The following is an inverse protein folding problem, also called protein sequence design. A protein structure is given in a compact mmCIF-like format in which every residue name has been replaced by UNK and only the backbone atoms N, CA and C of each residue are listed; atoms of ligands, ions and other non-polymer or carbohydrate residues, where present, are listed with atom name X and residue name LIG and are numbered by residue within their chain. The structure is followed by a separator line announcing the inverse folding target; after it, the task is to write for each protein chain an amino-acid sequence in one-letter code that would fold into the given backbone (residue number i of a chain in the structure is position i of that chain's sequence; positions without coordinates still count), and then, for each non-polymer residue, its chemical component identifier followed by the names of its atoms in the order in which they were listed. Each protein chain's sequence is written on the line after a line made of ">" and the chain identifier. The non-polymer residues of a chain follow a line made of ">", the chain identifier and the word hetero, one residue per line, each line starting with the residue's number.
data_IF_176945103677
#
_entry.id   IF_176945103677
#
_cell.length_a   1.000
_cell.length_b   1.000
_cell.length_c   1.000
_cell.angle_alpha   90.00
_cell.angle_beta   90.00
_cell.angle_gamma   90.00
#
_symmetry.space_group_name_H-M   'P 1'
#
loop_
_entity.id
_entity.type
_entity.pdbx_description
1 polymer ?
#
# COMPACT_ATOMS: atom_id res chain seq x y z
N UNK A 1 7.65 -10.59 -13.58
CA UNK A 1 6.31 -9.86 -14.75
C UNK A 1 6.71 -8.31 -14.89
N UNK A 2 6.66 -7.57 -13.65
CA UNK A 2 6.88 -5.94 -13.97
C UNK A 2 8.51 -5.94 -14.48
N UNK A 3 9.27 -6.58 -13.93
CA UNK A 3 10.88 -6.81 -14.08
C UNK A 3 11.34 -7.31 -15.49
N UNK A 4 10.25 -8.25 -15.77
CA UNK A 4 10.68 -8.25 -17.25
C UNK A 4 9.58 -7.42 -18.40
N UNK A 5 8.66 -7.03 -18.09
CA UNK A 5 8.33 -5.69 -19.03
C UNK A 5 8.85 -4.54 -19.03
N UNK A 6 9.76 -4.32 -18.13
CA UNK A 6 10.68 -3.36 -17.86
C UNK A 6 12.00 -3.75 -18.89
N UNK A 7 12.19 -4.83 -19.25
CA UNK A 7 13.16 -5.48 -20.07
C UNK A 7 13.10 -5.23 -21.70
N UNK A 8 11.66 -5.25 -21.70
CA UNK A 8 10.98 -5.55 -23.37
C UNK A 8 11.51 -4.27 -23.51
N UNK A 9 12.04 -4.11 -25.35
CA UNK A 9 12.23 -3.02 -26.43
C UNK A 9 10.94 -2.74 -26.21
N UNK A 10 11.15 -1.43 -25.58
CA UNK A 10 9.58 -0.06 -26.08
C UNK A 10 10.07 0.78 -26.87
N UNK A 11 9.47 1.67 -27.67
CA UNK A 11 9.39 2.72 -27.53
C UNK A 11 10.06 4.25 -26.21
N UNK A 12 10.55 5.18 -26.80
CA UNK A 12 10.89 6.34 -25.81
C UNK A 12 9.19 7.06 -25.05
N UNK A 13 8.01 6.84 -25.86
CA UNK A 13 6.64 7.14 -25.72
C UNK A 13 6.11 6.54 -24.62
N UNK A 14 6.60 4.72 -25.17
CA UNK A 14 6.06 3.72 -24.38
C UNK A 14 6.57 3.96 -22.86
N UNK A 15 7.93 3.83 -22.72
CA UNK A 15 8.11 4.24 -21.43
C UNK A 15 8.28 5.44 -20.53
N UNK A 16 8.43 6.93 -21.45
CA UNK A 16 7.24 7.81 -20.33
C UNK A 16 5.99 7.53 -19.50
N UNK A 17 5.18 6.73 -20.87
CA UNK A 17 4.11 6.42 -20.13
C UNK A 17 4.31 5.86 -18.82
N UNK A 18 4.65 4.67 -18.92
CA UNK A 18 5.36 3.74 -17.73
C UNK A 18 5.71 4.09 -16.70
N UNK A 19 6.91 5.41 -16.27
CA UNK A 19 7.28 5.61 -15.74
C UNK A 19 6.25 6.74 -15.36
N UNK A 20 5.57 7.69 -16.14
CA UNK A 20 4.76 8.38 -15.30
C UNK A 20 3.20 7.68 -14.35
N UNK A 21 3.11 6.32 -15.16
CA UNK A 21 1.88 5.41 -14.15
C UNK A 21 3.04 5.09 -12.85
N UNK A 22 4.06 4.88 -12.76
CA UNK A 22 4.26 4.05 -11.48
C UNK A 22 5.53 5.62 -10.36
N UNK A 23 4.91 6.97 -10.73
CA UNK A 23 5.61 7.98 -10.23
C UNK A 23 4.06 8.36 -9.45
N UNK A 24 2.83 8.02 -9.75
CA UNK A 24 1.60 8.33 -9.39
C UNK A 24 2.15 7.49 -7.48
N UNK A 25 1.93 6.14 -8.22
CA UNK A 25 1.74 5.16 -6.59
C UNK A 25 2.76 5.18 -5.56
N UNK A 26 4.30 5.82 -6.38
CA UNK A 26 5.26 5.91 -5.38
C UNK A 26 5.04 7.34 -4.51
N UNK A 27 4.24 8.52 -5.02
CA UNK A 27 4.07 9.38 -4.16
C UNK A 27 3.01 9.07 -3.09
N UNK A 28 2.21 8.38 -3.35
CA UNK A 28 0.67 7.54 -2.80
C UNK A 28 1.49 7.01 -1.71
N UNK A 29 2.09 6.15 -1.51
CA UNK A 29 2.99 5.29 -0.84
C UNK A 29 4.05 6.40 0.31
N UNK A 30 4.89 7.22 -0.48
CA UNK A 30 5.80 8.51 0.46
C UNK A 30 4.33 9.11 1.26
N UNK A 31 3.61 9.65 0.61
CA UNK A 31 2.66 9.84 1.58
C UNK A 31 1.85 9.50 2.77
N UNK A 32 1.77 8.21 2.24
CA UNK A 32 1.18 7.04 3.19
C UNK A 32 1.88 6.57 4.58
N UNK A 33 3.66 6.55 4.13
CA UNK A 33 4.22 6.41 5.38
C UNK A 33 5.08 7.91 5.75
N UNK A 34 4.68 8.95 5.61
CA UNK A 34 5.03 9.79 6.65
C UNK A 34 3.76 10.40 7.17
N UNK A 35 2.20 9.84 6.52
CA UNK A 35 1.42 10.28 7.69
C UNK A 35 1.43 8.88 8.71
N UNK A 36 2.03 7.96 8.02
CA UNK A 36 1.82 6.84 9.33
C UNK A 36 2.90 6.90 10.63
N UNK A 37 4.08 7.34 9.93
CA UNK A 37 4.90 7.69 11.19
C UNK A 37 4.72 9.30 12.12
N UNK A 38 3.97 10.07 11.33
CA UNK A 38 3.62 10.94 12.00
C UNK A 38 2.59 10.83 13.29
N UNK A 39 1.31 10.24 12.44
CA UNK A 39 0.35 9.40 13.24
C UNK A 39 0.99 8.10 14.52
N UNK A 40 1.89 7.43 14.31
CA UNK A 40 2.42 7.18 15.41
C UNK A 40 3.57 7.68 16.49
N UNK A 41 4.04 8.97 15.93
CA UNK A 41 4.67 10.23 17.24
C UNK A 41 3.41 10.66 17.89
N UNK A 42 2.21 10.78 17.10
CA UNK A 42 1.41 11.69 17.94
C UNK A 42 0.87 11.04 19.07
N UNK A 43 0.47 9.68 18.19
CA UNK A 43 -0.28 8.65 19.67
C UNK A 43 0.21 7.73 20.37
N UNK A 44 1.72 7.80 20.29
CA UNK A 44 2.49 6.84 21.03
C UNK A 44 3.89 7.67 21.03
N UNK A 45 4.33 8.24 20.76
CA UNK A 45 5.86 9.02 21.62
C UNK A 45 5.41 9.84 22.52
N UNK A 46 4.36 10.74 21.99
CA UNK A 46 3.80 12.13 22.93
C UNK A 46 3.42 12.06 23.69
N UNK A 47 2.42 10.72 24.39
CA UNK A 47 2.16 10.20 25.88
C UNK A 47 3.30 9.84 26.48
N UNK A 48 4.62 9.26 25.75
CA UNK A 48 5.69 8.75 26.39
C UNK A 48 6.43 10.03 27.32
N UNK A 49 6.16 10.94 26.86
CA UNK A 49 6.58 12.88 27.12
C UNK A 49 6.03 13.55 28.05
N UNK A 50 5.04 12.60 28.48
CA UNK A 50 3.68 13.21 29.03
C UNK A 50 2.66 14.31 28.53
N UNK A 51 2.54 14.20 27.03
CA UNK A 51 1.69 15.19 26.40
C UNK A 51 0.80 14.27 25.99
N UNK A 52 -0.56 14.59 26.47
CA UNK A 52 -1.39 13.59 26.10
C UNK A 52 -2.69 14.40 24.95
N UNK A 53 -2.54 13.67 23.67
CA UNK A 53 -3.45 14.51 23.04
C UNK A 53 -4.75 13.92 22.71
N UNK A 54 -5.24 12.53 23.55
CA UNK A 54 -6.29 12.32 23.49
C UNK A 54 -7.09 13.12 24.92
N UNK A 55 -8.59 13.57 24.49
CA UNK A 55 -9.34 14.51 25.02
C UNK A 55 -10.11 12.89 26.24
N UNK A 56 -9.62 13.70 27.21
CA UNK A 56 -10.52 12.57 28.34
C UNK A 56 -12.03 12.94 28.73
N UNK A 57 -12.82 12.08 28.00
CA UNK A 57 -13.93 12.66 27.77
C UNK A 57 -14.95 11.90 29.33
N UNK A 58 -14.40 10.76 29.85
CA UNK A 58 -14.89 10.28 30.67
C UNK A 58 -14.18 10.30 31.95
N UNK A 59 -15.07 11.03 33.37
CA UNK A 59 -14.97 10.81 34.77
C UNK A 59 -14.00 9.32 35.26
N UNK A 60 -14.43 8.12 34.71
CA UNK A 60 -14.05 7.08 35.10
C UNK A 60 -12.84 6.29 34.22
N UNK A 61 -11.94 6.81 33.29
CA UNK A 61 -10.89 6.83 32.85
C UNK A 61 -9.95 6.35 33.43
N UNK A 62 -9.27 5.43 34.28
CA UNK A 62 -8.00 5.20 34.60
C UNK A 62 -7.19 6.28 34.23
N UNK A 63 -6.43 6.67 35.67
CA UNK A 63 -5.43 8.13 35.49
C UNK A 63 -3.92 7.56 34.37
N UNK A 64 -3.89 6.28 33.75
CA UNK A 64 -3.12 5.99 32.79
C UNK A 64 -3.54 5.47 31.74
N UNK A 65 -4.13 6.28 30.81
CA UNK A 65 -4.99 5.95 29.32
C UNK A 65 -4.13 5.24 28.80
N UNK A 66 -4.25 3.64 28.42
CA UNK A 66 -3.62 3.44 27.06
C UNK A 66 -3.67 3.89 25.72
N UNK A 67 -2.76 3.61 24.64
CA UNK A 67 -2.92 4.35 23.63
C UNK A 67 -4.58 3.43 22.50
N UNK A 68 -4.69 2.19 22.77
CA UNK A 68 -5.74 1.31 22.67
C UNK A 68 -6.48 1.08 24.08
N UNK A 69 -7.82 1.50 23.96
CA UNK A 69 -8.42 0.73 24.98
C UNK A 69 -8.90 -0.39 24.52
N UNK A 70 -8.80 -1.56 24.89
CA UNK A 70 -9.63 -2.60 24.20
C UNK A 70 -9.53 -3.37 26.30
N UNK A 71 -10.38 -4.39 26.31
CA UNK A 71 -10.12 -5.20 27.15
C UNK A 71 -9.45 -6.63 27.21
N UNK A 72 -8.62 -6.01 28.54
CA UNK A 72 -7.59 -7.26 29.29
C UNK A 72 -7.86 -7.85 30.33
N UNK A 73 -7.50 -9.11 30.57
CA UNK A 73 -7.78 -9.90 31.17
C UNK A 73 -7.07 -9.88 32.91
N UNK A 74 -6.04 -9.41 32.77
CA UNK A 74 -5.24 -8.67 33.83
C UNK A 74 -6.00 -7.18 33.85
N UNK A 75 -5.57 -6.32 35.18
CA UNK A 75 -5.09 -5.49 35.78
C UNK A 75 -4.16 -4.36 35.21
N UNK A 76 -4.41 -3.83 33.71
CA UNK A 76 -3.44 -3.23 33.30
C UNK A 76 -2.67 -1.51 34.24
N UNK A 77 -3.50 -1.64 34.82
CA UNK A 77 -3.04 -0.12 36.03
C UNK A 77 -1.86 -0.39 36.95
N UNK A 78 -1.70 -1.37 36.91
CA UNK A 78 -0.39 -1.69 37.77
C UNK A 78 0.59 -1.92 37.32
N UNK A 79 1.04 -1.40 37.96
CA UNK A 79 2.82 -1.55 37.00
C UNK A 79 3.56 -3.22 37.42
N UNK A 80 4.70 -3.53 36.40
CA UNK A 80 4.84 -3.50 35.12
C UNK A 80 3.79 -3.28 34.40
N UNK A 81 2.74 -3.94 34.51
CA UNK A 81 1.59 -4.89 33.06
C UNK A 81 1.38 -3.50 32.17
N UNK A 82 1.18 -2.11 32.93
CA UNK A 82 0.97 -0.88 31.44
C UNK A 82 2.04 -0.97 30.59
N UNK A 83 3.19 -0.50 31.29
CA UNK A 83 4.50 -0.52 30.15
C UNK A 83 4.76 -1.40 29.21
N UNK A 84 4.58 -2.61 30.00
CA UNK A 84 4.46 -3.94 28.73
C UNK A 84 3.35 -3.95 27.79
N UNK A 85 2.38 -3.86 28.56
CA UNK A 85 1.32 -3.32 27.62
C UNK A 85 1.02 -2.49 26.79
N UNK A 86 1.31 -1.28 27.07
CA UNK A 86 1.74 0.01 26.34
C UNK A 86 3.27 -0.46 25.21
N UNK A 87 4.16 -1.03 25.30
CA UNK A 87 4.72 -1.22 24.59
C UNK A 87 4.00 -2.33 23.49
N UNK A 88 3.98 -3.27 23.99
CA UNK A 88 2.96 -4.24 22.97
C UNK A 88 2.16 -3.58 22.61
N UNK A 89 1.59 -3.12 22.27
CA UNK A 89 -0.10 -1.89 21.61
C UNK A 89 1.32 -1.20 20.38
N UNK A 90 2.23 -0.80 20.89
CA UNK A 90 3.24 0.36 19.97
C UNK A 90 3.55 -0.98 19.26
N UNK A 91 4.53 -2.25 19.64
CA UNK A 91 4.94 -3.16 18.61
C UNK A 91 3.76 -3.34 17.59
N UNK A 92 2.56 -4.09 18.19
CA UNK A 92 1.31 -4.54 17.60
C UNK A 92 1.12 -3.59 16.40
N UNK A 93 0.63 -2.45 16.49
CA UNK A 93 0.67 -0.84 15.60
C UNK A 93 1.51 -1.09 14.88
N UNK A 94 2.12 -1.10 14.55
CA UNK A 94 4.06 -0.84 13.69
C UNK A 94 3.56 -1.94 12.95
N UNK A 95 3.70 -2.93 13.39
CA UNK A 95 4.19 -4.25 12.49
C UNK A 95 2.40 -4.36 11.94
N UNK A 96 1.66 -4.48 12.46
CA UNK A 96 0.26 -3.85 11.43
C UNK A 96 0.25 -2.62 10.72
N UNK A 97 0.30 -1.50 10.99
CA UNK A 97 0.07 -0.87 9.78
C UNK A 97 1.24 -0.81 8.73
N UNK A 98 2.80 -1.16 8.73
CA UNK A 98 3.38 -1.90 7.78
C UNK A 98 2.89 -2.57 6.93
N UNK A 99 2.51 -4.23 7.78
CA UNK A 99 1.66 -4.83 6.79
C UNK A 99 0.76 -4.49 5.88
N UNK A 100 -0.07 -3.73 6.52
CA UNK A 100 -0.98 -2.75 5.26
C UNK A 100 -0.55 -2.17 4.93
N UNK A 101 0.28 -1.30 4.78
CA UNK A 101 1.17 -0.42 4.39
C UNK A 101 1.57 -1.16 2.73
N UNK A 102 2.12 -2.34 3.40
CA UNK A 102 3.46 -3.08 2.09
C UNK A 102 1.92 -3.46 1.25
N UNK A 103 1.24 -4.51 1.86
CA UNK A 103 0.27 -4.97 0.58
C UNK A 103 -0.47 -3.61 -0.40
N UNK A 104 -1.15 -2.55 0.23
CA UNK A 104 -1.47 -1.47 -0.45
C UNK A 104 -0.44 -1.09 -1.28
N UNK A 105 1.06 -1.23 -1.22
CA UNK A 105 2.19 -0.25 -1.95
C UNK A 105 2.18 -1.69 -2.99
N UNK A 106 2.50 -2.86 -2.71
CA UNK A 106 2.33 -4.02 -4.10
C UNK A 106 0.96 -3.59 -4.29
N UNK A 107 -0.09 -3.34 -4.14
CA UNK A 107 -1.28 -3.56 -5.05
C UNK A 107 -1.26 -2.58 -5.84
N UNK A 108 -1.25 -1.16 -5.09
CA UNK A 108 -1.17 0.31 -5.88
C UNK A 108 0.16 -0.44 -7.28
N UNK A 109 1.11 -0.25 -7.25
CA UNK A 109 2.07 -0.58 -7.71
C UNK A 109 1.88 -1.69 -9.39
N UNK A 110 0.96 -2.36 -8.57
CA UNK A 110 0.71 -3.51 -10.11
C UNK A 110 -0.75 -3.23 -10.52
N UNK A 111 -1.66 -2.51 -10.06
CA UNK A 111 -2.59 -1.95 -10.45
C UNK A 111 -2.02 -0.44 -11.79
N UNK A 112 -0.82 0.08 -11.44
CA UNK A 112 -0.28 1.23 -11.98
C UNK A 112 0.39 0.82 -13.14
N UNK A 113 1.18 -0.15 -12.91
CA UNK A 113 1.49 -1.35 -13.75
C UNK A 113 0.99 -1.53 -14.94
N UNK A 114 -0.76 -2.24 -14.99
CA UNK A 114 -1.14 -2.64 -15.47
C UNK A 114 -2.24 -1.76 -16.33
N UNK A 115 -2.20 -0.63 -15.93
CA UNK A 115 -2.86 0.80 -16.03
C UNK A 115 -1.89 1.53 -17.26
N UNK A 116 -0.84 1.31 -16.78
CA UNK A 116 1.00 1.71 -18.11
C UNK A 116 0.63 0.63 -19.13
N UNK A 117 0.87 -0.90 -19.10
CA UNK A 117 0.42 -1.29 -20.21
C UNK A 117 -0.41 -1.17 -21.19
N UNK A 118 -1.81 -1.20 -20.52
CA UNK A 118 -3.30 -0.64 -20.94
C UNK A 118 -3.15 0.80 -21.87
N UNK A 119 -2.27 1.82 -21.59
CA UNK A 119 -2.40 2.95 -21.60
C UNK A 119 -1.35 2.62 -23.18
N UNK A 120 -0.19 2.16 -23.06
CA UNK A 120 0.66 2.07 -24.03
C UNK A 120 -0.03 0.66 -25.13
N UNK A 121 -1.01 0.08 -25.23
CA UNK A 121 -1.74 -0.67 -25.74
C UNK A 121 -2.83 0.00 -26.51
N UNK A 122 -3.46 0.92 -26.15
CA UNK A 122 -4.14 1.69 -26.60
C UNK A 122 -3.97 2.44 -27.49
N UNK A 123 -2.49 2.73 -27.16
CA UNK A 123 -2.26 3.80 -28.15
C UNK A 123 -1.65 3.11 -29.48
N UNK A 124 -0.82 2.23 -29.02
CA UNK A 124 -0.55 1.53 -30.36
C UNK A 124 -1.98 1.09 -31.19
N UNK A 125 -3.06 0.94 -30.85
CA UNK A 125 -4.03 0.57 -31.25
C UNK A 125 -4.94 1.93 -32.01
N UNK A 126 -4.44 3.07 -31.56
CA UNK A 126 -4.81 4.26 -31.89
C UNK A 126 -4.26 4.77 -33.49
N UNK A 127 -3.29 4.10 -33.66
CA UNK A 127 -2.31 4.61 -34.54
C UNK A 127 -2.46 3.46 -35.83
N UNK A 128 -3.40 4.20 -36.49
CA UNK A 128 -3.66 3.12 -37.51
C UNK A 128 -3.15 3.31 -39.13
N UNK A 129 -1.98 3.88 -38.73
CA UNK A 129 -0.98 3.96 -39.62
C UNK A 129 0.17 2.51 -39.68
N UNK A 130 0.08 1.89 -38.19
CA UNK A 130 1.17 0.93 -38.48
C UNK A 130 0.62 -0.62 -39.14
N UNK A 131 1.25 -0.46 -40.12
CA UNK A 131 1.46 -1.72 -41.27
C UNK A 131 1.22 -2.97 -40.77
N UNK A 132 1.64 -3.49 -39.53
CA UNK A 132 1.36 -4.59 -38.60
C UNK A 132 0.70 -4.68 -37.64
N UNK A 133 -0.62 -3.48 -37.71
CA UNK A 133 -1.86 -3.41 -36.51
C UNK A 133 -2.34 -5.23 -36.48
N UNK A 134 -2.41 -5.89 -37.23
CA UNK A 134 -3.26 -7.04 -36.94
C UNK A 134 -2.05 -7.95 -36.57
N UNK A 135 -0.81 -7.82 -36.17
CA UNK A 135 0.20 -8.77 -35.12
C UNK A 135 0.17 -7.87 -34.13
N UNK A 136 0.21 -6.55 -33.67
CA UNK A 136 -0.10 -5.60 -32.75
C UNK A 136 -1.53 -5.60 -32.12
N UNK A 137 -2.36 -5.98 -32.52
CA UNK A 137 -3.70 -6.39 -31.94
C UNK A 137 -3.52 -7.80 -31.39
N UNK A 138 -3.38 -9.04 -31.62
CA UNK A 138 -2.94 -10.41 -31.43
C UNK A 138 -1.69 -9.79 -29.91
N UNK A 139 -1.13 -9.62 -30.62
CA UNK A 139 -0.34 -9.41 -29.12
C UNK A 139 -1.03 -8.57 -27.56
N UNK A 140 -1.43 -7.96 -28.10
CA UNK A 140 -2.76 -6.70 -27.05
C UNK A 140 -3.38 -7.89 -26.40
N UNK A 141 -4.08 -8.94 -27.23
CA UNK A 141 -5.22 -10.00 -26.88
C UNK A 141 -4.55 -10.52 -26.16
N UNK A 142 -3.57 -11.26 -26.44
CA UNK A 142 -2.26 -12.13 -25.86
C UNK A 142 -1.90 -11.84 -24.57
N UNK A 143 -1.64 -10.63 -23.93
CA UNK A 143 -1.24 -10.02 -23.32
C UNK A 143 -2.40 -9.79 -22.40
N UNK A 144 -3.63 -8.76 -22.81
CA UNK A 144 -4.77 -8.90 -21.53
C UNK A 144 -5.24 -10.49 -21.27
N UNK A 145 -5.60 -11.56 -21.60
CA UNK A 145 -5.68 -12.33 -21.77
C UNK A 145 -4.53 -13.54 -20.84
N UNK A 146 -3.35 -13.05 -20.77
CA UNK A 146 -2.52 -13.30 -19.87
C UNK A 146 -2.43 -12.45 -18.60
N UNK A 147 -2.85 -11.49 -18.32
CA UNK A 147 -3.32 -10.54 -17.08
C UNK A 147 -4.84 -11.20 -16.73
N UNK A 148 -5.72 -11.33 -16.97
CA UNK A 148 -6.88 -11.80 -16.71
C UNK A 148 -6.13 -13.26 -15.79
N UNK A 149 -5.71 -14.07 -16.57
CA UNK A 149 -5.56 -15.58 -16.06
C UNK A 149 -4.97 -15.29 -14.68
N UNK A 150 -3.80 -14.56 -14.81
CA UNK A 150 -3.12 -14.25 -13.48
C UNK A 150 -4.06 -13.84 -12.43
N UNK A 151 -5.05 -13.09 -12.58
CA UNK A 151 -6.49 -12.40 -11.79
C UNK A 151 -6.70 -13.92 -11.36
N UNK A 152 -7.59 -15.14 -12.47
CA UNK A 152 -7.88 -16.01 -11.96
C UNK A 152 -7.25 -17.33 -11.15
N UNK A 153 -6.10 -17.37 -11.00
CA UNK A 153 -4.81 -18.12 -10.16
C UNK A 153 -4.58 -17.40 -8.78
N UNK A 154 -4.92 -16.16 -8.38
CA UNK A 154 -4.45 -15.57 -7.38
C UNK A 154 -5.57 -15.42 -6.40
N UNK A 155 -6.95 -15.41 -7.27
CA UNK A 155 -7.89 -15.49 -6.52
C UNK A 155 -8.72 -16.75 -6.36
N UNK A 156 -8.05 -18.12 -6.82
CA UNK A 156 -8.53 -19.65 -6.57
C UNK A 156 -7.38 -20.20 -6.50
N UNK A 157 -6.66 -20.19 -5.77
CA UNK A 157 -5.55 -21.10 -4.99
C UNK A 157 -6.33 -22.68 -5.45
N UNK A 158 -6.21 -23.97 -5.89
CA UNK A 158 -6.50 -24.79 -6.06
C UNK A 158 -4.89 -25.84 -5.09
#
# INVERSE_FOLDING_TARGET
>A
MIAEDWLRPKSDEERKVMIRCARIPRIIIICGFVSMFASFILLFILPCLGITIRYITNVTDPGKPLPLQTYYPYDTDTSPYFELTFLAQGVTLMVSAMGYTAIDSLFGLLVFHVCGQLMNLKDRLTDKKDPNFDRVLADVVKDHVRLIRFRTQCLFPA
#
